data_IF_597122485533
#
_entry.id   IF_597122485533
#
_cell.length_a   1.000
_cell.length_b   1.000
_cell.length_c   1.000
_cell.angle_alpha   90.00
_cell.angle_beta   90.00
_cell.angle_gamma   90.00
#
_symmetry.space_group_name_H-M   'P 1'
#
loop_
_entity.id
_entity.type
_entity.pdbx_description
1 polymer ?
#
# COMPACT_ATOMS: atom_id res chain seq x y z
N UNK A 1 -28.33 -15.25 -14.88
CA UNK A 1 -28.85 -14.80 -13.73
C UNK A 1 -30.61 -14.20 -14.12
N UNK A 2 -31.19 -13.89 -13.02
CA UNK A 2 -32.41 -13.29 -13.38
C UNK A 2 -32.69 -12.19 -12.97
N UNK A 3 -33.33 -11.13 -14.10
CA UNK A 3 -33.41 -10.08 -14.42
C UNK A 3 -34.22 -9.72 -12.97
N UNK A 4 -33.43 -7.98 -12.21
CA UNK A 4 -34.31 -8.07 -11.54
C UNK A 4 -36.25 -7.95 -11.42
N UNK A 5 -36.26 -7.66 -12.51
CA UNK A 5 -37.84 -7.40 -13.03
C UNK A 5 -38.31 -8.92 -13.71
N UNK A 6 -38.03 -9.40 -13.23
CA UNK A 6 -38.05 -11.18 -14.39
C UNK A 6 -39.52 -11.11 -14.07
N UNK A 7 -40.35 -10.94 -13.01
CA UNK A 7 -41.67 -11.13 -13.50
C UNK A 7 -42.45 -10.41 -14.22
N UNK A 8 -42.36 -9.61 -15.26
CA UNK A 8 -42.37 -8.74 -16.37
C UNK A 8 -42.49 -9.41 -17.36
N UNK A 9 -41.41 -10.19 -17.85
CA UNK A 9 -40.99 -11.26 -18.88
C UNK A 9 -41.62 -12.72 -19.15
N UNK A 10 -41.46 -12.79 -20.02
CA UNK A 10 -41.66 -14.59 -20.27
C UNK A 10 -41.47 -15.08 -21.13
N UNK A 11 -40.76 -16.29 -20.66
CA UNK A 11 -39.59 -17.08 -21.16
C UNK A 11 -38.44 -16.74 -21.11
N UNK A 12 -37.35 -16.70 -22.02
CA UNK A 12 -36.17 -16.82 -22.03
C UNK A 12 -35.75 -15.13 -21.51
N UNK A 13 -36.36 -14.68 -21.48
CA UNK A 13 -36.64 -12.85 -21.46
C UNK A 13 -35.96 -12.55 -19.94
N UNK A 14 -36.65 -13.79 -19.21
CA UNK A 14 -36.47 -13.39 -17.72
C UNK A 14 -34.68 -13.26 -17.40
N UNK A 15 -33.85 -14.14 -18.10
CA UNK A 15 -32.84 -13.93 -17.77
C UNK A 15 -31.61 -12.99 -18.27
N UNK A 16 -30.77 -12.82 -17.88
CA UNK A 16 -29.66 -11.82 -18.64
C UNK A 16 -27.89 -12.53 -17.93
N UNK A 17 -27.59 -12.01 -18.69
CA UNK A 17 -25.91 -12.25 -18.11
C UNK A 17 -25.19 -12.88 -19.52
N UNK A 18 -23.69 -13.49 -19.47
CA UNK A 18 -23.05 -13.40 -20.34
C UNK A 18 -23.24 -14.95 -21.18
N UNK A 19 -23.92 -16.05 -20.37
CA UNK A 19 -24.10 -17.22 -20.80
C UNK A 19 -25.33 -17.20 -21.93
N UNK A 20 -26.51 -15.92 -21.31
CA UNK A 20 -27.60 -15.84 -22.40
C UNK A 20 -27.24 -15.17 -22.98
N UNK A 21 -26.73 -14.02 -23.53
CA UNK A 21 -25.91 -13.73 -24.59
C UNK A 21 -25.26 -15.12 -25.72
N UNK A 22 -23.77 -15.32 -25.08
CA UNK A 22 -23.81 -17.02 -25.59
C UNK A 22 -24.35 -17.43 -26.28
N UNK A 23 -25.64 -17.96 -25.62
CA UNK A 23 -26.81 -19.05 -26.05
C UNK A 23 -27.30 -18.62 -26.96
N UNK A 24 -27.61 -17.29 -27.12
CA UNK A 24 -28.10 -16.44 -28.24
C UNK A 24 -27.23 -16.48 -29.51
N UNK A 25 -26.10 -16.14 -29.71
CA UNK A 25 -25.61 -16.09 -30.92
C UNK A 25 -25.11 -17.79 -31.02
N UNK A 26 -24.62 -18.73 -30.59
CA UNK A 26 -24.64 -20.28 -30.80
C UNK A 26 -26.43 -20.59 -31.72
N UNK A 27 -27.38 -20.26 -30.60
CA UNK A 27 -29.09 -20.22 -31.75
C UNK A 27 -29.13 -19.80 -32.95
N UNK A 28 -28.42 -18.66 -32.83
CA UNK A 28 -28.46 -17.74 -34.49
C UNK A 28 -27.27 -18.33 -35.51
N UNK A 29 -26.02 -18.84 -34.93
CA UNK A 29 -25.55 -19.55 -35.92
C UNK A 29 -25.53 -21.22 -36.32
N UNK A 30 -26.41 -21.53 -35.36
CA UNK A 30 -26.40 -23.15 -35.34
C UNK A 30 -28.18 -23.37 -36.55
N UNK A 31 -29.10 -21.91 -36.42
CA UNK A 31 -30.71 -21.91 -36.89
C UNK A 31 -31.58 -22.82 -35.59
N UNK A 32 -30.99 -23.55 -34.32
CA UNK A 32 -32.09 -23.69 -33.51
C UNK A 32 -32.89 -22.94 -32.24
N UNK A 33 -33.67 -23.72 -31.68
CA UNK A 33 -34.90 -23.33 -31.00
C UNK A 33 -33.98 -23.47 -29.79
N UNK A 34 -34.13 -22.63 -28.38
CA UNK A 34 -33.87 -23.34 -27.17
C UNK A 34 -34.43 -22.35 -26.53
N UNK A 35 -34.94 -23.28 -24.98
CA UNK A 35 -35.56 -22.49 -23.65
C UNK A 35 -34.55 -22.66 -22.73
N UNK A 36 -34.56 -21.71 -21.69
CA UNK A 36 -33.26 -21.52 -20.86
C UNK A 36 -34.09 -22.14 -19.98
N UNK A 37 -33.53 -22.91 -18.93
CA UNK A 37 -33.95 -23.94 -18.11
C UNK A 37 -32.78 -23.72 -16.73
N UNK A 38 -33.31 -23.48 -15.68
CA UNK A 38 -32.46 -23.48 -14.85
C UNK A 38 -31.94 -25.25 -13.78
N UNK A 39 -30.89 -25.67 -13.35
CA UNK A 39 -31.17 -26.96 -13.08
C UNK A 39 -31.49 -27.22 -11.77
N UNK A 40 -32.38 -28.14 -11.54
CA UNK A 40 -33.30 -28.32 -10.08
C UNK A 40 -32.61 -28.55 -8.90
N UNK A 41 -31.66 -28.85 -8.52
CA UNK A 41 -30.05 -28.47 -7.17
C UNK A 41 -29.54 -27.55 -7.17
N UNK A 42 -29.66 -26.95 -8.52
CA UNK A 42 -28.47 -25.38 -8.38
C UNK A 42 -26.87 -26.14 -8.59
N UNK A 43 -26.80 -27.63 -8.72
CA UNK A 43 -24.94 -27.93 -8.71
C UNK A 43 -24.71 -27.66 -9.48
N UNK A 44 -23.60 -27.82 -10.09
CA UNK A 44 -22.76 -27.94 -11.13
C UNK A 44 -23.02 -29.50 -11.90
N UNK A 45 -22.70 -30.45 -10.99
CA UNK A 45 -22.65 -31.83 -11.33
C UNK A 45 -21.52 -32.44 -10.25
N UNK A 46 -21.50 -33.51 -9.71
CA UNK A 46 -20.63 -34.32 -9.13
C UNK A 46 -21.05 -35.80 -9.25
N UNK A 47 -20.01 -36.86 -9.17
CA UNK A 47 -20.69 -37.70 -8.55
C UNK A 47 -20.46 -38.65 -7.04
N UNK A 48 -22.06 -39.21 -6.82
CA UNK A 48 -21.97 -39.46 -6.05
C UNK A 48 -20.97 -40.61 -5.63
N UNK A 49 -20.66 -40.68 -4.31
CA UNK A 49 -19.99 -41.97 -4.33
C UNK A 49 -20.09 -43.62 -3.93
N UNK A 50 -21.25 -43.69 -3.42
CA UNK A 50 -22.03 -44.68 -3.14
C UNK A 50 -22.75 -45.10 -3.96
N UNK A 51 -23.83 -43.78 -4.91
CA UNK A 51 -24.45 -44.78 -5.74
C UNK A 51 -24.07 -44.89 -6.84
N UNK A 52 -23.20 -43.72 -7.13
CA UNK A 52 -22.55 -43.30 -8.74
C UNK A 52 -23.34 -42.80 -9.74
N UNK A 53 -24.39 -41.88 -8.70
CA UNK A 53 -25.90 -40.99 -9.61
C UNK A 53 -24.51 -39.66 -9.80
N UNK A 54 -25.06 -39.29 -10.79
CA UNK A 54 -24.52 -37.79 -10.93
C UNK A 54 -25.45 -36.82 -10.99
N UNK A 55 -25.36 -35.92 -9.79
CA UNK A 55 -26.54 -34.47 -10.01
C UNK A 55 -25.88 -33.33 -10.44
N UNK A 56 -26.76 -32.57 -10.08
CA UNK A 56 -26.55 -31.00 -10.82
C UNK A 56 -26.61 -30.78 -13.13
N UNK A 57 -26.37 -29.63 -13.10
CA UNK A 57 -26.04 -29.87 -14.79
C UNK A 57 -25.78 -31.40 -15.84
N UNK A 58 -24.46 -31.72 -15.14
CA UNK A 58 -23.69 -32.80 -15.62
C UNK A 58 -25.02 -34.42 -15.26
N UNK A 59 -25.55 -34.29 -14.29
CA UNK A 59 -26.79 -35.12 -14.20
C UNK A 59 -28.40 -35.18 -15.18
N UNK A 60 -28.56 -33.72 -15.26
CA UNK A 60 -29.15 -33.70 -16.20
C UNK A 60 -28.88 -34.22 -17.42
N UNK A 61 -27.65 -33.81 -18.13
CA UNK A 61 -27.12 -34.10 -19.58
C UNK A 61 -26.98 -35.87 -19.63
N UNK A 62 -26.31 -36.47 -18.32
CA UNK A 62 -26.49 -37.93 -18.49
C UNK A 62 -28.01 -38.87 -18.48
N UNK A 63 -28.43 -38.32 -17.89
CA UNK A 63 -29.89 -38.53 -18.03
C UNK A 63 -31.48 -37.85 -18.99
N UNK A 64 -30.78 -37.05 -19.64
CA UNK A 64 -31.16 -36.57 -20.91
C UNK A 64 -32.92 -36.17 -20.37
N UNK A 65 -32.23 -35.18 -19.42
CA UNK A 65 -33.26 -34.30 -18.57
C UNK A 65 -33.20 -32.83 -20.08
N UNK A 66 -31.85 -32.30 -20.02
CA UNK A 66 -31.49 -31.51 -21.12
C UNK A 66 -30.32 -31.76 -21.87
N UNK A 67 -30.49 -30.74 -23.19
CA UNK A 67 -29.85 -31.48 -24.43
C UNK A 67 -28.02 -30.31 -24.46
N UNK A 68 -28.44 -28.98 -24.07
CA UNK A 68 -27.11 -28.66 -23.49
C UNK A 68 -26.56 -27.93 -22.57
N UNK A 69 -25.58 -27.34 -21.80
CA UNK A 69 -25.43 -26.85 -20.77
C UNK A 69 -24.14 -26.48 -20.98
N UNK A 70 -24.56 -24.58 -21.35
CA UNK A 70 -24.57 -23.34 -21.28
C UNK A 70 -24.28 -22.69 -20.20
N UNK A 71 -23.01 -22.87 -19.29
CA UNK A 71 -22.89 -22.59 -18.20
C UNK A 71 -21.60 -22.61 -17.88
N UNK A 72 -20.90 -21.80 -16.89
CA UNK A 72 -19.76 -21.78 -16.28
C UNK A 72 -18.83 -23.15 -15.26
N UNK A 73 -18.95 -24.58 -16.78
CA UNK A 73 -18.50 -25.58 -15.90
C UNK A 73 -17.26 -26.13 -16.07
N UNK A 74 -16.73 -26.22 -15.72
CA UNK A 74 -14.92 -26.70 -15.48
C UNK A 74 -14.63 -27.96 -16.14
N UNK A 75 -14.22 -28.26 -17.00
CA UNK A 75 -13.88 -29.19 -17.66
C UNK A 75 -13.11 -30.20 -16.98
N UNK A 76 -13.14 -31.54 -16.32
CA UNK A 76 -12.44 -32.19 -15.58
C UNK A 76 -12.42 -33.97 -16.39
N UNK A 77 -11.66 -34.49 -16.30
CA UNK A 77 -11.58 -35.84 -16.42
C UNK A 77 -12.87 -37.01 -16.43
N UNK A 78 -13.26 -36.60 -15.11
CA UNK A 78 -13.97 -37.92 -14.77
C UNK A 78 -15.80 -37.33 -15.15
N UNK A 79 -15.93 -35.92 -15.69
CA UNK A 79 -16.91 -35.27 -16.41
C UNK A 79 -16.73 -35.90 -17.74
N UNK A 80 -16.01 -35.78 -18.58
CA UNK A 80 -15.39 -36.16 -19.78
C UNK A 80 -15.71 -37.52 -20.20
N UNK A 81 -15.39 -38.20 -18.88
CA UNK A 81 -16.55 -39.99 -19.26
C UNK A 81 -17.74 -39.80 -19.49
N UNK A 82 -18.73 -38.81 -19.17
CA UNK A 82 -20.10 -39.20 -19.18
C UNK A 82 -20.73 -37.98 -20.28
N UNK A 83 -20.21 -37.01 -20.26
CA UNK A 83 -20.63 -35.97 -21.44
C UNK A 83 -19.04 -35.59 -22.37
N UNK A 84 -19.79 -35.13 -23.51
CA UNK A 84 -18.84 -34.77 -24.41
C UNK A 84 -18.68 -32.73 -23.78
N UNK A 85 -17.35 -32.49 -24.04
CA UNK A 85 -17.08 -31.04 -24.15
C UNK A 85 -16.58 -30.20 -25.74
N UNK A 86 -17.18 -28.95 -25.71
CA UNK A 86 -16.40 -28.77 -26.81
C UNK A 86 -15.21 -27.93 -26.61
N UNK A 87 -14.22 -26.95 -27.15
CA UNK A 87 -13.20 -26.54 -27.06
C UNK A 87 -13.37 -25.58 -26.06
N UNK A 88 -12.43 -25.44 -25.10
CA UNK A 88 -12.93 -24.13 -23.93
C UNK A 88 -12.83 -22.71 -24.32
N UNK A 89 -13.98 -22.11 -24.43
CA UNK A 89 -14.34 -20.58 -24.76
C UNK A 89 -13.43 -19.77 -23.78
N UNK A 90 -12.93 -20.09 -22.67
CA UNK A 90 -12.25 -19.26 -21.63
C UNK A 90 -11.49 -19.72 -21.00
N UNK A 91 -10.12 -18.99 -21.04
CA UNK A 91 -9.28 -19.69 -20.08
C UNK A 91 -9.47 -19.15 -18.57
N UNK A 92 -9.32 -19.89 -17.48
CA UNK A 92 -9.32 -19.24 -16.11
C UNK A 92 -8.49 -20.27 -15.02
N UNK A 93 -7.92 -19.73 -14.06
CA UNK A 93 -7.06 -20.17 -13.40
C UNK A 93 -7.32 -19.99 -11.74
N UNK A 94 -6.85 -20.70 -11.00
CA UNK A 94 -7.13 -20.43 -9.81
C UNK A 94 -6.36 -19.33 -9.00
N UNK A 95 -6.92 -18.18 -8.93
CA UNK A 95 -6.45 -16.82 -8.38
C UNK A 95 -7.10 -16.91 -6.60
N UNK A 96 -6.44 -16.24 -6.26
CA UNK A 96 -6.31 -15.92 -4.67
C UNK A 96 -6.87 -14.73 -4.04
N UNK A 97 -8.22 -14.42 -4.03
CA UNK A 97 -8.89 -12.88 -3.80
C UNK A 97 -8.36 -12.57 -1.96
N UNK A 98 -7.72 -11.80 -2.12
CA UNK A 98 -7.29 -10.85 -0.47
C UNK A 98 -8.04 -9.20 -0.53
N UNK A 99 -8.35 -8.96 0.68
CA UNK A 99 -9.15 -7.93 0.99
C UNK A 99 -7.64 -6.89 1.08
N UNK A 100 -8.07 -5.57 -0.09
CA UNK A 100 -7.14 -4.61 -0.39
C UNK A 100 -6.58 -4.13 1.24
N UNK A 101 -5.35 -4.01 1.25
CA UNK A 101 -5.02 -3.74 2.63
C UNK A 101 -5.05 -2.04 2.81
N UNK A 102 -5.54 -1.61 3.85
CA UNK A 102 -5.67 -0.35 4.37
C UNK A 102 -4.41 -0.03 4.27
N UNK A 103 -3.98 0.90 3.97
CA UNK A 103 -2.97 1.84 4.03
C UNK A 103 -3.00 2.52 5.01
N UNK A 104 -2.11 2.52 5.55
CA UNK A 104 -2.14 3.13 7.46
C UNK A 104 -2.10 4.49 6.71
N UNK A 105 -2.98 5.89 7.78
CA UNK A 105 -2.46 7.43 7.38
C UNK A 105 -1.22 7.32 7.74
N UNK A 106 -0.44 8.26 7.31
CA UNK A 106 0.84 9.04 7.95
C UNK A 106 0.98 9.37 8.91
N UNK A 107 1.43 8.84 10.12
CA UNK A 107 1.33 9.51 11.54
C UNK A 107 1.37 10.87 11.80
N UNK A 108 1.20 11.31 13.06
CA UNK A 108 2.00 13.06 13.18
C UNK A 108 3.32 13.20 13.31
N UNK A 109 3.83 12.43 13.37
CA UNK A 109 5.32 12.21 12.99
C UNK A 109 5.95 12.16 11.61
N UNK A 110 4.68 11.71 10.45
CA UNK A 110 5.21 11.08 9.18
C UNK A 110 5.93 12.56 8.21
N UNK A 111 6.82 13.32 9.21
CA UNK A 111 7.70 14.74 8.75
C UNK A 111 9.18 14.18 9.16
N UNK A 112 9.34 13.39 9.97
CA UNK A 112 10.44 13.05 9.94
C UNK A 112 11.04 11.56 9.29
N UNK A 113 9.78 11.03 8.69
CA UNK A 113 9.88 9.52 8.14
C UNK A 113 11.10 10.06 6.87
N UNK A 114 11.11 10.98 6.39
CA UNK A 114 12.45 11.07 5.18
C UNK A 114 14.03 11.27 5.89
N UNK A 115 13.80 10.90 6.73
CA UNK A 115 15.22 10.39 7.49
C UNK A 115 15.26 9.43 8.32
N UNK A 116 16.18 8.51 8.18
CA UNK A 116 16.59 7.04 8.95
C UNK A 116 16.63 7.43 10.82
N UNK A 117 16.13 6.40 12.00
CA UNK A 117 15.99 6.95 12.95
C UNK A 117 17.76 6.86 13.45
N UNK A 118 18.17 6.38 12.83
CA UNK A 118 20.32 6.44 12.79
C UNK A 118 20.31 7.91 12.36
N UNK A 119 19.94 8.80 11.48
CA UNK A 119 20.52 9.34 11.05
C UNK A 119 20.08 10.64 12.00
N UNK A 120 19.02 10.85 12.76
CA UNK A 120 18.52 11.94 13.68
C UNK A 120 19.43 11.68 15.49
N UNK A 121 19.76 10.43 15.57
CA UNK A 121 20.66 10.31 16.67
C UNK A 121 21.56 10.51 16.34
N UNK A 122 21.99 10.20 15.06
CA UNK A 122 23.25 10.78 14.92
C UNK A 122 23.98 12.82 14.94
N UNK A 123 22.56 12.90 14.13
CA UNK A 123 22.28 14.56 14.47
C UNK A 123 22.44 15.32 16.01
N UNK A 124 22.10 14.17 16.51
CA UNK A 124 21.83 14.98 18.13
C UNK A 124 23.05 15.12 18.80
N UNK A 125 23.92 13.65 18.39
CA UNK A 125 25.23 13.27 19.06
C UNK A 125 26.29 14.39 18.17
N UNK A 126 26.05 14.51 17.15
CA UNK A 126 27.26 15.45 16.53
C UNK A 126 26.42 16.66 17.00
N UNK A 127 25.76 17.54 17.35
CA UNK A 127 25.22 18.68 17.83
C UNK A 127 26.28 19.25 19.47
N UNK A 128 25.58 18.17 19.57
CA UNK A 128 26.49 17.93 21.52
C UNK A 128 28.13 18.06 21.63
N UNK A 129 28.28 17.32 20.50
CA UNK A 129 30.15 17.43 19.96
C UNK A 129 30.50 18.45 19.48
N UNK A 130 29.76 19.44 18.80
CA UNK A 130 30.37 20.28 18.17
C UNK A 130 30.01 21.50 19.06
N UNK A 131 28.92 21.08 20.46
CA UNK A 131 29.06 22.20 21.21
C UNK A 131 29.97 21.87 22.17
N UNK A 132 30.32 20.73 22.97
CA UNK A 132 31.49 20.35 23.77
C UNK A 132 33.11 20.84 23.09
N UNK A 133 33.32 20.72 21.83
CA UNK A 133 34.04 21.17 21.28
C UNK A 133 34.34 22.66 21.25
N UNK A 134 33.24 23.28 21.01
CA UNK A 134 33.82 25.15 20.82
C UNK A 134 33.62 25.70 22.25
N UNK A 135 32.97 25.20 23.21
CA UNK A 135 33.03 25.14 24.36
C UNK A 135 34.73 25.43 25.53
N UNK A 136 35.34 24.04 24.61
CA UNK A 136 36.86 24.02 25.03
C UNK A 136 37.33 25.16 24.51
N UNK A 137 37.20 24.97 23.80
CA UNK A 137 38.11 25.97 22.12
C UNK A 137 38.12 27.44 22.32
N UNK A 138 36.79 27.71 23.25
CA UNK A 138 36.89 29.15 23.77
C UNK A 138 36.89 29.29 25.18
N UNK A 139 37.19 28.44 25.90
CA UNK A 139 37.94 28.36 27.27
C UNK A 139 39.76 28.21 27.27
N UNK A 140 40.11 27.27 25.94
CA UNK A 140 41.93 27.31 26.38
C UNK A 140 42.06 28.50 25.31
N UNK A 141 41.30 28.90 24.73
CA UNK A 141 42.17 30.28 23.77
C UNK A 141 42.30 31.31 24.44
N UNK A 142 43.16 31.82 24.63
CA UNK A 142 43.43 33.34 25.52
C UNK A 142 43.25 34.75 24.80
N UNK A 143 42.54 34.30 23.50
CA UNK A 143 42.80 35.52 22.64
C UNK A 143 41.64 35.77 22.45
N UNK A 144 40.40 35.73 23.03
CA UNK A 144 39.02 36.07 22.55
C UNK A 144 38.77 36.41 24.09
N UNK A 145 39.52 37.16 25.21
CA UNK A 145 38.98 37.73 26.53
C UNK A 145 39.31 38.96 25.49
N UNK A 146 38.22 40.14 25.81
CA UNK A 146 37.77 41.54 25.35
C UNK A 146 38.92 42.25 25.97
N UNK A 147 40.02 42.57 25.42
CA UNK A 147 40.54 43.80 26.21
C UNK A 147 39.46 44.83 25.46
N UNK A 148 38.92 45.28 26.07
CA UNK A 148 38.17 46.72 25.97
C UNK A 148 39.77 48.17 25.80
N UNK A 149 39.73 48.72 25.01
CA UNK A 149 40.78 49.51 24.99
C UNK A 149 39.59 51.09 25.91
N UNK A 150 40.44 51.25 26.99
CA UNK A 150 39.57 52.28 27.54
C UNK A 150 39.83 53.63 27.30
N UNK A 151 38.79 54.66 26.86
CA UNK A 151 38.92 55.55 27.48
C UNK A 151 38.95 56.59 28.34
N UNK A 152 40.37 56.38 28.97
CA UNK A 152 40.09 57.97 30.16
C UNK A 152 39.47 57.80 31.25
N UNK A 153 40.23 56.91 32.19
CA UNK A 153 40.34 57.48 33.83
C UNK A 153 39.92 56.74 35.04
N UNK A 154 39.23 55.25 34.59
CA UNK A 154 38.89 54.75 35.69
C UNK A 154 39.17 53.35 36.00
N UNK A 155 39.48 52.71 37.24
CA UNK A 155 40.59 52.08 37.86
C UNK A 155 40.52 50.43 37.39
N UNK A 156 41.20 49.59 37.25
CA UNK A 156 41.03 48.42 36.30
C UNK A 156 40.17 47.33 37.23
N UNK A 157 39.31 47.01 37.00
CA UNK A 157 38.31 45.79 36.96
C UNK A 157 38.24 44.82 36.00
N UNK A 158 39.73 44.05 36.79
CA UNK A 158 40.06 42.90 36.16
C UNK A 158 38.54 41.94 35.77
N UNK A 159 37.51 42.49 35.16
CA UNK A 159 36.41 41.27 34.95
C UNK A 159 36.75 41.33 32.96
N UNK A 160 37.63 39.97 32.86
CA UNK A 160 37.49 39.59 31.76
C UNK A 160 36.43 38.70 31.34
N UNK A 161 35.24 39.06 30.14
CA UNK A 161 34.36 38.32 30.45
C UNK A 161 34.26 37.87 29.19
N UNK A 162 34.30 36.54 29.09
CA UNK A 162 34.00 35.34 28.38
C UNK A 162 32.41 35.71 27.26
N UNK A 163 31.94 36.18 26.43
CA UNK A 163 31.02 36.16 26.14
C UNK A 163 30.15 34.75 25.59
N UNK A 164 31.62 33.47 25.18
CA UNK A 164 30.91 32.08 25.01
C UNK A 164 31.08 31.22 26.39
N UNK A 165 29.80 31.43 27.59
CA UNK A 165 29.52 30.32 28.02
C UNK A 165 28.91 29.08 27.37
N UNK A 166 28.22 28.07 28.26
CA UNK A 166 28.21 26.65 27.33
C UNK A 166 26.95 27.20 27.12
N UNK A 167 25.42 27.49 27.74
CA UNK A 167 24.72 28.22 26.79
C UNK A 167 24.48 29.19 25.62
N UNK A 168 25.77 30.05 25.78
CA UNK A 168 26.09 30.63 24.61
C UNK A 168 26.15 29.48 23.44
N UNK A 169 27.45 29.06 23.59
CA UNK A 169 28.11 27.91 22.87
C UNK A 169 26.67 26.89 22.17
N UNK A 170 25.54 26.41 23.03
CA UNK A 170 24.73 25.51 22.75
C UNK A 170 23.58 26.40 21.46
N UNK A 171 23.42 27.41 22.17
CA UNK A 171 22.81 28.59 21.28
C UNK A 171 22.95 28.76 19.77
N UNK A 172 24.57 29.09 19.41
CA UNK A 172 25.34 29.36 18.89
C UNK A 172 25.24 28.34 17.47
N UNK A 173 25.25 27.41 18.03
CA UNK A 173 25.42 25.50 17.61
C UNK A 173 23.83 25.46 16.86
N UNK A 174 23.10 25.82 17.37
CA UNK A 174 21.66 25.71 16.90
C UNK A 174 21.29 26.39 15.82
N UNK A 175 21.52 27.57 15.97
CA UNK A 175 21.01 29.06 15.25
C UNK A 175 21.74 28.97 13.99
N UNK A 176 23.45 28.40 14.06
CA UNK A 176 24.09 27.74 12.80
C UNK A 176 23.81 26.19 11.66
N UNK A 177 22.92 25.37 12.85
CA UNK A 177 22.05 24.50 11.93
C UNK A 177 21.28 24.67 11.73
N UNK A 178 20.27 25.41 12.16
CA UNK A 178 18.63 25.56 11.74
C UNK A 178 19.36 27.42 10.66
N UNK A 179 20.45 27.54 10.32
CA UNK A 179 20.63 28.60 9.37
C UNK A 179 19.99 29.77 9.75
N UNK A 180 19.65 30.50 11.15
CA UNK A 180 18.57 31.87 11.35
C UNK A 180 19.86 32.63 11.98
N UNK A 181 21.02 32.01 11.76
CA UNK A 181 22.12 33.16 12.46
C UNK A 181 22.22 33.51 13.55
N UNK A 182 22.89 33.82 14.38
CA UNK A 182 23.52 34.03 15.65
C UNK A 182 24.22 35.66 15.83
N UNK A 183 23.74 36.74 17.14
CA UNK A 183 24.49 38.15 16.82
C UNK A 183 25.82 37.53 17.28
N UNK A 184 25.95 36.61 18.30
CA UNK A 184 27.63 36.12 18.24
C UNK A 184 28.17 35.55 17.37
N UNK A 185 29.26 35.82 17.21
CA UNK A 185 30.36 35.33 16.21
C UNK A 185 31.58 35.32 16.89
N UNK A 186 32.26 33.47 16.61
CA UNK A 186 33.61 33.37 17.11
C UNK A 186 34.34 34.45 16.36
N UNK A 187 35.51 35.07 16.49
CA UNK A 187 36.66 36.00 15.93
C UNK A 187 37.98 35.05 16.15
N UNK A 188 38.07 33.70 15.04
CA UNK A 188 39.53 32.80 15.28
C UNK A 188 39.69 32.95 13.44
N UNK A 189 40.92 33.50 13.46
CA UNK A 189 41.36 33.58 11.86
C UNK A 189 42.06 31.90 11.47
N UNK A 190 40.67 30.70 11.34
CA UNK A 190 41.09 29.17 10.88
C UNK A 190 39.54 29.05 10.21
N UNK A 191 38.94 30.03 9.14
CA UNK A 191 38.30 29.60 8.07
C UNK A 191 38.79 30.30 7.28
N UNK A 192 40.37 29.44 6.88
CA UNK A 192 40.33 28.95 5.07
C UNK A 192 39.74 28.03 4.67
#
# INVERSE_FOLDING_TARGET
MLKKNAELFLDNDRYEGYCVDLAAEIAKHCGIRYQLRIVGDGKYGARDAETKIWNGMVGELVYGKADIAVAPLTITLVREEVIDFSKPFMSLGISIMIKKPQKSKPGVFSFLDPLAYEIWMCIVFAYIGVSVVLFLVSRFSPYEWHMEEYEDGQLPTSESSNEFGIFNSLWFSLGAFMQQGCDISPRLVYCC
#
